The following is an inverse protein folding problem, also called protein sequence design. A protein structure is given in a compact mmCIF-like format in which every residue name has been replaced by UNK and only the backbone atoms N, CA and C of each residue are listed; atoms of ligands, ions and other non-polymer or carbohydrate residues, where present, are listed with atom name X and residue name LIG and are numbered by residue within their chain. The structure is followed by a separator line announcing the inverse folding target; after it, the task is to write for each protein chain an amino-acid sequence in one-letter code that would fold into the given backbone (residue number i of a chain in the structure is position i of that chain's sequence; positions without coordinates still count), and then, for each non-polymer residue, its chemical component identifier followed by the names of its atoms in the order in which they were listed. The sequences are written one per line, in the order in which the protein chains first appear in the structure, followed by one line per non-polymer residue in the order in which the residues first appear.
data_IF_915078487145
#
_entry.id   IF_915078487145
#
_cell.length_a   1.000
_cell.length_b   1.000
_cell.length_c   1.000
_cell.angle_alpha   90.00
_cell.angle_beta   90.00
_cell.angle_gamma   90.00
#
_symmetry.space_group_name_H-M   'P 1'
#
loop_
_entity.id
_entity.type
_entity.pdbx_description
1 polymer ?
#
# COMPACT_ATOMS: atom_id res chain seq x y z
N UNK A 1 -17.88 35.24 9.98
CA UNK A 1 -17.07 34.34 11.22
C UNK A 1 -17.38 32.80 11.06
N UNK A 2 -18.18 32.52 10.20
CA UNK A 2 -18.50 30.74 10.20
C UNK A 2 -17.89 30.37 9.14
N UNK A 3 -17.67 30.76 8.05
CA UNK A 3 -16.93 29.91 6.96
C UNK A 3 -15.53 29.18 7.44
N UNK A 4 -14.81 30.50 8.45
CA UNK A 4 -13.35 29.72 9.18
C UNK A 4 -13.81 28.87 9.71
N UNK A 5 -14.31 28.76 11.18
CA UNK A 5 -14.78 27.61 12.09
C UNK A 5 -15.19 25.99 10.90
N UNK A 6 -16.24 26.63 10.25
CA UNK A 6 -16.70 25.58 9.28
C UNK A 6 -15.74 24.78 8.50
N UNK A 7 -14.37 25.55 8.20
CA UNK A 7 -13.14 25.04 7.43
C UNK A 7 -12.47 24.34 8.51
N UNK A 8 -12.24 24.85 9.68
CA UNK A 8 -11.40 24.20 10.77
C UNK A 8 -11.94 23.02 11.03
N UNK A 9 -13.15 22.76 11.43
CA UNK A 9 -14.37 21.18 11.56
C UNK A 9 -14.30 20.26 10.51
N UNK A 10 -14.18 20.88 9.49
CA UNK A 10 -13.85 19.75 8.37
C UNK A 10 -12.42 19.50 8.08
N UNK A 11 -11.70 20.65 8.43
CA UNK A 11 -10.63 19.67 8.72
C UNK A 11 -10.15 18.41 9.96
N UNK A 12 -10.96 19.22 11.06
CA UNK A 12 -11.03 18.08 12.27
C UNK A 12 -11.46 16.67 11.49
N UNK A 13 -12.65 17.08 11.00
CA UNK A 13 -13.87 15.91 10.26
C UNK A 13 -12.81 14.60 9.44
N UNK A 14 -11.80 15.57 8.82
CA UNK A 14 -11.12 14.49 7.81
C UNK A 14 -9.93 13.65 8.77
N UNK A 15 -10.08 13.97 10.23
CA UNK A 15 -8.62 13.14 10.99
C UNK A 15 -9.74 12.02 11.50
N UNK A 16 -10.87 12.49 11.80
CA UNK A 16 -11.65 11.54 12.02
C UNK A 16 -12.56 10.24 11.70
N UNK A 17 -12.01 10.47 10.14
CA UNK A 17 -12.48 9.39 8.97
C UNK A 17 -14.18 10.00 8.65
N UNK A 18 -14.57 11.32 8.55
CA UNK A 18 -15.47 12.53 8.08
C UNK A 18 -15.21 12.29 6.60
N UNK A 19 -15.19 12.17 5.93
CA UNK A 19 -14.72 12.46 5.14
C UNK A 19 -14.69 12.71 3.92
N UNK A 20 -16.99 12.22 3.65
CA UNK A 20 -17.71 12.96 2.23
C UNK A 20 -18.36 13.91 3.16
N UNK A 21 -18.26 14.19 4.22
CA UNK A 21 -18.81 14.90 5.01
C UNK A 21 -18.09 16.70 5.16
N UNK A 22 -16.84 16.59 5.08
CA UNK A 22 -15.63 17.12 5.11
C UNK A 22 -15.69 18.03 3.63
N UNK A 23 -15.69 16.84 2.81
CA UNK A 23 -15.62 17.03 1.36
C UNK A 23 -16.79 18.16 0.67
N UNK A 24 -17.84 17.46 1.41
CA UNK A 24 -19.46 18.85 1.22
C UNK A 24 -19.11 20.32 1.61
N UNK A 25 -18.46 20.22 2.99
CA UNK A 25 -18.22 20.92 3.91
C UNK A 25 -17.15 22.27 2.93
N UNK A 26 -16.10 21.44 2.38
CA UNK A 26 -15.36 22.13 2.01
C UNK A 26 -15.64 22.96 0.67
N UNK A 27 -16.64 22.20 -0.14
CA UNK A 27 -17.35 22.58 -1.83
C UNK A 27 -18.22 23.94 -1.23
N UNK A 28 -19.29 23.48 -0.29
CA UNK A 28 -19.96 24.92 0.10
C UNK A 28 -19.33 25.88 0.82
N UNK A 29 -17.79 25.84 1.69
CA UNK A 29 -17.01 27.26 1.79
C UNK A 29 -16.61 27.88 0.38
N UNK A 30 -16.48 27.02 -0.44
CA UNK A 30 -15.40 27.54 -1.70
C UNK A 30 -16.75 28.55 -2.61
N UNK A 31 -17.94 27.83 -2.45
CA UNK A 31 -19.04 28.20 -3.30
C UNK A 31 -20.07 29.46 -2.70
N UNK A 32 -19.56 30.06 -1.52
CA UNK A 32 -19.97 30.60 -0.50
C UNK A 32 -20.39 32.26 -1.42
N UNK A 33 -21.49 32.54 -1.14
CA UNK A 33 -21.49 34.36 -1.15
C UNK A 33 -22.16 34.76 -0.16
N UNK A 34 -21.17 35.89 -0.06
CA UNK A 34 -19.76 36.65 -0.05
C UNK A 34 -18.36 35.20 -0.52
N UNK A 35 -17.66 35.76 -1.21
CA UNK A 35 -16.91 34.67 -1.19
C UNK A 35 -15.74 34.90 0.17
N UNK A 36 -15.01 33.40 0.71
CA UNK A 36 -14.25 33.54 1.75
C UNK A 36 -12.97 34.67 1.52
N UNK A 37 -12.37 34.59 2.62
CA UNK A 37 -11.26 35.01 2.52
C UNK A 37 -9.81 34.36 1.88
N UNK A 38 -8.92 35.72 1.57
CA UNK A 38 -7.95 34.28 1.18
C UNK A 38 -7.47 33.23 1.60
N UNK A 39 -7.09 33.34 2.77
CA UNK A 39 -6.90 32.33 3.51
C UNK A 39 -7.36 30.83 3.59
N UNK A 40 -8.94 31.34 4.02
CA UNK A 40 -10.08 30.10 4.27
C UNK A 40 -10.30 29.71 3.06
N UNK A 41 -10.18 30.32 1.74
CA UNK A 41 -10.09 29.89 0.70
C UNK A 41 -9.61 29.03 0.42
N UNK A 42 -7.47 29.14 0.59
CA UNK A 42 -6.71 28.55 0.31
C UNK A 42 -6.40 26.85 1.32
N UNK A 43 -7.48 27.06 2.36
CA UNK A 43 -7.63 26.13 2.84
C UNK A 43 -8.53 24.90 3.04
N UNK A 44 -9.33 25.86 2.57
CA UNK A 44 -10.69 24.54 2.19
C UNK A 44 -10.33 24.45 0.72
N UNK A 45 -9.52 24.53 -0.22
CA UNK A 45 -8.90 24.21 -1.14
C UNK A 45 -8.29 22.82 -0.91
N UNK A 46 -7.12 22.96 -0.04
CA UNK A 46 -6.48 22.06 0.29
C UNK A 46 -7.05 20.97 1.09
N UNK A 47 -7.72 21.33 2.05
CA UNK A 47 -8.84 20.69 2.95
C UNK A 47 -9.66 19.49 1.71
N UNK A 48 -10.39 20.24 0.50
CA UNK A 48 -10.85 19.23 0.03
C UNK A 48 -9.90 18.45 -1.31
N UNK A 49 -8.92 18.61 -1.26
CA UNK A 49 -8.16 17.76 -1.99
C UNK A 49 -7.43 16.37 -1.15
N UNK A 50 -7.68 16.91 0.03
CA UNK A 50 -7.27 15.86 0.96
C UNK A 50 -8.63 15.00 0.70
N UNK A 51 -9.50 15.42 1.34
CA UNK A 51 -10.92 14.46 1.34
C UNK A 51 -10.93 13.79 -0.06
N UNK A 52 -11.21 14.73 -1.29
CA UNK A 52 -10.45 13.23 -2.43
C UNK A 52 -9.54 12.54 -2.28
N UNK A 53 -7.96 12.86 -1.79
CA UNK A 53 -7.54 11.90 -1.49
C UNK A 53 -8.09 10.53 -0.80
N UNK A 54 -8.64 11.12 -0.04
CA UNK A 54 -8.83 9.86 1.76
C UNK A 54 -10.39 8.99 0.84
N UNK A 55 -11.17 9.59 -0.11
CA UNK A 55 -12.32 9.09 -0.84
C UNK A 55 -12.15 8.59 -1.88
N UNK A 56 -10.21 7.78 -2.26
CA UNK A 56 -10.17 7.32 -3.32
C UNK A 56 -10.12 8.07 -5.28
N UNK A 57 -10.77 9.54 -4.52
CA UNK A 57 -11.36 10.11 -6.20
C UNK A 57 -9.37 11.21 -6.56
N UNK A 58 -8.94 9.91 -7.04
CA UNK A 58 -7.54 10.39 -6.90
C UNK A 58 -7.32 11.70 -8.57
N UNK A 59 -7.65 10.84 -9.30
CA UNK A 59 -7.30 12.09 -10.35
C UNK A 59 -7.97 13.15 -9.89
N UNK A 60 -9.13 13.68 -9.35
CA UNK A 60 -9.85 14.73 -9.18
C UNK A 60 -8.79 15.75 -7.95
N UNK A 61 -8.22 14.66 -6.63
CA UNK A 61 -7.21 15.07 -5.85
C UNK A 61 -5.82 15.53 -6.46
N UNK A 62 -5.40 14.55 -7.81
CA UNK A 62 -4.16 15.17 -8.51
C UNK A 62 -4.03 16.69 -8.77
N UNK A 63 -5.42 16.82 -9.61
CA UNK A 63 -5.80 17.83 -10.27
C UNK A 63 -5.23 19.33 -9.18
N UNK A 64 -5.97 18.89 -8.21
CA UNK A 64 -6.11 19.97 -6.95
C UNK A 64 -4.71 19.89 -6.44
N UNK A 65 -3.89 19.28 -6.05
CA UNK A 65 -2.46 19.34 -5.51
C UNK A 65 -2.15 20.11 -6.56
N UNK A 66 -1.74 19.66 -7.79
CA UNK A 66 -1.21 20.39 -9.37
C UNK A 66 -1.67 21.87 -9.35
N UNK A 67 -2.72 22.16 -8.95
CA UNK A 67 -3.55 23.64 -9.01
C UNK A 67 -3.21 24.14 -7.65
N UNK A 68 -2.52 23.75 -6.50
CA UNK A 68 -1.98 24.06 -5.33
C UNK A 68 -0.77 24.50 -5.43
N UNK A 69 0.07 23.57 -5.98
CA UNK A 69 1.21 23.75 -6.38
C UNK A 69 1.81 24.75 -7.13
N UNK A 70 1.14 25.44 -8.58
CA UNK A 70 1.02 25.76 -9.19
C UNK A 70 0.62 27.75 -8.53
N UNK A 71 0.21 27.71 -7.49
CA UNK A 71 -0.40 29.31 -6.63
C UNK A 71 0.83 30.20 -6.26
N UNK A 72 0.74 31.33 -7.08
CA UNK A 72 2.02 32.05 -6.34
C UNK A 72 2.43 32.41 -4.50
N UNK A 73 1.43 31.89 -4.35
CA UNK A 73 1.46 31.86 -2.58
C UNK A 73 2.07 30.68 -2.06
N UNK A 74 2.58 29.41 -3.18
CA UNK A 74 3.15 28.39 -3.00
C UNK A 74 5.00 27.95 -2.77
N UNK A 75 5.01 28.94 -2.16
CA UNK A 75 6.69 28.87 -2.36
C UNK A 75 7.54 27.88 -2.94
N UNK A 76 8.15 27.15 -3.70
CA UNK A 76 9.29 26.24 -3.52
C UNK A 76 10.14 25.88 -2.77
N UNK A 77 10.15 24.55 -2.16
CA UNK A 77 10.74 24.37 -0.87
C UNK A 77 10.71 24.77 0.07
N UNK A 78 9.21 25.52 0.47
CA UNK A 78 8.73 25.39 1.67
C UNK A 78 7.62 23.87 2.41
N UNK A 79 7.27 24.33 3.64
CA UNK A 79 6.92 23.11 4.18
C UNK A 79 5.68 22.41 3.55
N UNK A 80 5.01 23.49 3.27
CA UNK A 80 3.57 23.32 2.34
C UNK A 80 3.83 22.80 1.24
N UNK A 81 5.04 23.72 0.36
CA UNK A 81 5.22 22.85 -1.44
C UNK A 81 5.63 21.20 -0.71
N UNK A 82 6.59 21.04 -0.03
CA UNK A 82 6.79 19.98 0.48
C UNK A 82 5.65 19.12 0.87
N UNK A 83 4.87 19.22 1.43
CA UNK A 83 3.31 18.16 1.96
C UNK A 83 2.25 17.83 0.54
N UNK A 84 2.48 19.28 -0.43
CA UNK A 84 1.94 19.30 -1.53
C UNK A 84 2.47 18.19 -2.41
N UNK A 85 3.79 18.03 -2.67
CA UNK A 85 4.54 17.20 -3.54
C UNK A 85 4.15 15.93 -3.11
N UNK A 86 4.44 15.68 -1.57
CA UNK A 86 3.83 14.31 -0.81
C UNK A 86 3.19 14.03 -1.37
N UNK A 87 2.29 14.47 -1.15
CA UNK A 87 0.07 14.30 -1.29
C UNK A 87 0.32 13.79 -2.76
N UNK A 88 1.35 14.48 -4.23
CA UNK A 88 1.38 13.99 -5.41
C UNK A 88 1.75 13.09 -5.26
N UNK A 89 2.71 12.75 -4.77
CA UNK A 89 3.48 11.54 -4.77
C UNK A 89 2.31 9.88 -4.36
N UNK A 90 2.03 10.38 -2.89
CA UNK A 90 0.72 8.78 -2.75
C UNK A 90 -0.39 9.17 -3.63
N UNK A 91 -0.87 10.07 -4.00
CA UNK A 91 -1.91 9.69 -5.57
C UNK A 91 -1.62 9.49 -6.74
N UNK A 92 -0.76 9.57 -7.14
CA UNK A 92 0.17 9.16 -8.33
C UNK A 92 0.53 7.43 -8.41
N UNK A 93 1.08 7.05 -6.90
CA UNK A 93 1.47 5.95 -6.42
C UNK A 93 0.38 5.00 -6.53
N UNK A 94 -0.92 5.64 -5.77
CA UNK A 94 -2.23 4.96 -5.42
C UNK A 94 -3.06 4.82 -6.83
N UNK A 95 -3.00 5.68 -7.83
CA UNK A 95 -3.47 5.56 -8.85
C UNK A 95 -2.74 4.42 -9.97
N UNK A 96 -1.38 4.10 -9.45
CA UNK A 96 -0.73 2.77 -10.30
C UNK A 96 0.66 3.63 -11.13
N UNK A 97 0.46 5.07 -11.66
CA UNK A 97 1.75 5.84 -12.64
C UNK A 97 2.86 5.63 -11.46
N UNK A 98 3.79 4.73 -11.04
CA UNK A 98 4.63 4.57 -10.76
C UNK A 98 5.89 5.44 -10.93
N UNK A 99 5.70 5.79 -12.27
CA UNK A 99 6.67 6.34 -12.92
C UNK A 99 6.56 7.91 -12.53
N UNK A 100 4.96 8.80 -12.27
CA UNK A 100 5.26 10.02 -11.90
C UNK A 100 5.03 10.01 -10.82
N UNK A 101 5.13 8.81 -9.86
CA UNK A 101 4.80 9.30 -8.24
C UNK A 101 6.75 9.02 -7.89
N UNK A 102 7.28 8.75 -8.45
CA UNK A 102 8.56 8.80 -8.15
C UNK A 102 9.41 10.17 -8.94
N UNK A 103 8.74 10.32 -9.94
CA UNK A 103 9.05 11.58 -10.77
C UNK A 103 9.14 12.90 -9.98
N UNK A 104 7.72 13.11 -9.40
CA UNK A 104 7.52 13.95 -8.29
C UNK A 104 8.42 14.38 -7.21
N UNK A 105 8.31 13.54 -6.54
CA UNK A 105 9.36 12.90 -5.73
C UNK A 105 11.02 13.48 -5.72
N UNK A 106 11.32 12.89 -6.60
CA UNK A 106 12.88 13.31 -7.15
C UNK A 106 12.72 14.70 -7.13
N UNK A 107 12.35 15.43 -7.99
CA UNK A 107 12.44 16.50 -8.23
C UNK A 107 12.14 17.13 -7.42
N UNK A 108 10.69 16.97 -6.04
CA UNK A 108 11.13 18.10 -5.20
C UNK A 108 11.61 17.62 -4.36
N UNK A 109 12.73 16.62 -3.88
CA UNK A 109 14.21 16.84 -3.39
C UNK A 109 15.45 17.76 -3.78
N UNK A 110 15.47 17.25 -5.16
CA UNK A 110 15.97 17.94 -5.60
C UNK A 110 15.91 19.52 -5.70
N UNK A 111 14.66 20.30 -5.70
CA UNK A 111 14.49 21.66 -5.49
C UNK A 111 14.79 21.81 -4.05
N UNK A 112 14.23 21.21 -2.96
CA UNK A 112 14.80 20.88 -1.43
C UNK A 112 16.20 21.14 -0.93
N UNK A 113 16.69 20.27 -1.55
CA UNK A 113 18.47 20.98 -1.71
C UNK A 113 19.14 21.84 -2.31
N UNK A 114 18.65 21.97 -2.76
CA UNK A 114 19.08 23.36 -3.89
C UNK A 114 18.53 24.56 -2.93
N UNK A 115 17.72 24.83 -2.08
CA UNK A 115 17.01 25.78 -2.10
C UNK A 115 17.48 25.72 -0.13
N UNK A 116 17.18 25.01 0.75
CA UNK A 116 17.05 25.12 2.28
C UNK A 116 18.20 23.74 2.58
N UNK A 117 19.32 24.75 3.64
CA UNK A 117 20.03 23.81 4.01
C UNK A 117 19.69 23.02 5.56
N UNK A 118 18.84 23.41 5.82
CA UNK A 118 18.54 23.34 7.17
C UNK A 118 17.24 22.16 6.68
N UNK A 119 17.05 21.11 7.20
CA UNK A 119 16.15 20.05 6.74
C UNK A 119 14.74 20.26 7.66
N UNK A 120 12.98 20.03 7.29
CA UNK A 120 12.67 19.90 8.46
C UNK A 120 11.96 18.69 8.08
N UNK A 121 11.04 18.42 9.03
CA UNK A 121 10.35 17.26 9.34
C UNK A 121 9.52 16.79 7.91
N UNK A 122 9.22 17.83 7.37
CA UNK A 122 8.10 18.06 6.23
C UNK A 122 9.15 16.87 5.18
N UNK A 123 10.24 17.42 4.67
CA UNK A 123 10.96 17.05 3.84
C UNK A 123 11.52 15.95 4.25
N UNK A 124 11.69 15.38 5.42
CA UNK A 124 12.19 13.59 5.60
C UNK A 124 10.53 13.04 5.53
N UNK A 125 9.55 13.52 5.78
CA UNK A 125 7.83 13.29 5.33
C UNK A 125 7.86 12.46 3.73
N UNK A 126 8.13 13.73 2.96
CA UNK A 126 8.08 13.50 1.43
C UNK A 126 8.97 12.97 0.72
N UNK A 127 10.50 12.61 1.98
CA UNK A 127 11.27 11.37 1.42
C UNK A 127 11.10 9.75 2.10
N UNK A 128 10.36 10.02 2.69
CA UNK A 128 10.00 8.49 3.10
C UNK A 128 8.98 8.64 2.37
N UNK A 129 7.84 9.51 1.67
CA UNK A 129 6.89 8.88 0.89
C UNK A 129 7.31 8.19 -0.59
N UNK A 130 8.67 8.77 -1.05
CA UNK A 130 9.30 8.71 -2.28
C UNK A 130 10.44 7.26 -1.66
N UNK A 131 10.36 6.85 -0.58
CA UNK A 131 11.77 5.73 -0.32
C UNK A 131 9.99 4.71 -0.69
N UNK A 132 8.75 4.83 -0.45
CA UNK A 132 7.22 3.69 -0.31
C UNK A 132 7.28 3.44 -1.70
N UNK A 133 7.49 4.66 -2.39
CA UNK A 133 7.16 4.86 -4.28
C UNK A 133 8.25 4.27 -5.28
N UNK A 134 9.42 3.75 -4.62
CA UNK A 134 10.44 3.22 -4.93
C UNK A 134 10.10 1.76 -4.70
N UNK A 135 9.48 1.57 -3.47
CA UNK A 135 9.31 -0.11 -2.76
C UNK A 135 8.31 -0.51 -3.60
N UNK A 136 6.96 0.05 -4.09
CA UNK A 136 6.16 0.11 -4.95
C UNK A 136 6.30 -0.31 -6.18
N UNK A 137 7.48 0.28 -7.09
CA UNK A 137 8.00 0.32 -8.24
C UNK A 137 9.16 -0.98 -8.36
N UNK A 138 8.82 -1.54 -6.90
CA UNK A 138 10.35 -2.34 -6.98
C UNK A 138 11.54 -2.07 -7.23
N UNK A 139 12.17 -0.63 -7.12
CA UNK A 139 13.58 -0.12 -7.41
C UNK A 139 13.92 -0.26 -5.57
N UNK A 140 14.32 -1.41 -5.13
CA UNK A 140 14.91 -1.60 -3.97
C UNK A 140 16.40 -0.97 -3.34
N UNK A 141 17.01 -0.98 -5.01
CA UNK A 141 18.45 -0.13 -4.86
C UNK A 141 17.80 1.70 -4.14
N UNK A 142 17.06 2.34 -5.57
CA UNK A 142 17.05 3.45 -4.96
C UNK A 142 16.41 3.65 -3.42
N UNK A 143 15.64 2.88 -3.36
CA UNK A 143 14.99 2.82 -2.09
C UNK A 143 15.45 2.80 -0.74
N UNK A 144 16.55 1.82 -0.34
CA UNK A 144 17.61 1.75 0.38
C UNK A 144 18.36 2.83 0.48
N UNK A 145 18.80 3.03 -0.75
CA UNK A 145 20.36 3.80 -0.59
C UNK A 145 19.54 5.38 0.34
N UNK A 146 18.05 5.99 -0.39
CA UNK A 146 17.35 6.94 0.09
C UNK A 146 17.43 6.62 1.81
N UNK A 147 16.23 5.44 1.84
CA UNK A 147 16.48 5.13 3.20
C UNK A 147 17.75 5.24 4.38
N UNK A 148 18.92 4.56 4.04
CA UNK A 148 19.71 4.99 4.25
C UNK A 148 20.47 6.23 5.01
N UNK A 149 20.42 6.89 3.93
CA UNK A 149 20.62 8.73 3.95
C UNK A 149 19.51 9.10 4.99
N UNK A 150 18.53 8.88 4.89
CA UNK A 150 16.85 9.74 5.83
C UNK A 150 17.39 9.12 7.05
N UNK A 151 17.52 7.71 7.26
CA UNK A 151 17.41 7.49 8.76
C UNK A 151 18.14 8.43 9.75
N UNK A 152 19.43 8.08 8.92
CA UNK A 152 20.33 9.61 11.08
C UNK A 152 19.40 10.18 10.72
N UNK A 153 19.40 11.02 9.89
CA UNK A 153 18.74 12.63 9.67
C UNK A 153 17.22 12.56 10.46
N UNK A 154 16.47 11.70 10.33
CA UNK A 154 15.07 11.27 10.99
C UNK A 154 15.41 11.02 12.59
N UNK A 155 16.77 10.34 13.01
CA UNK A 155 16.89 10.11 13.97
C UNK A 155 17.35 11.53 14.75
N UNK A 156 17.81 12.71 14.34
CA UNK A 156 18.70 14.04 14.77
C UNK A 156 17.22 15.04 14.95
N UNK A 157 16.38 15.02 13.98
CA UNK A 157 15.52 15.95 13.99
C UNK A 157 13.92 15.98 13.18
N UNK A 158 13.75 14.33 13.06
CA UNK A 158 12.83 13.93 12.68
C UNK A 158 11.66 13.68 13.96
N UNK A 159 10.43 13.88 13.42
CA UNK A 159 9.33 13.68 14.28
C UNK A 159 9.27 12.19 14.59
N UNK A 160 8.51 11.65 15.48
CA UNK A 160 8.66 10.38 16.21
C UNK A 160 7.59 9.57 14.72
N UNK A 161 6.63 10.24 14.58
CA UNK A 161 6.25 9.70 13.39
C UNK A 161 6.57 9.57 11.89
N UNK A 162 7.30 10.34 11.57
CA UNK A 162 8.21 10.36 10.50
C UNK A 162 9.54 9.47 10.86
N UNK A 163 9.90 9.08 11.79
CA UNK A 163 10.93 7.92 12.13
C UNK A 163 10.35 6.84 11.85
N UNK A 164 9.12 6.43 12.82
CA UNK A 164 8.70 5.71 12.70
C UNK A 164 8.29 4.71 11.07
N UNK A 165 7.97 5.78 10.38
CA UNK A 165 7.52 5.75 8.70
C UNK A 165 8.60 5.10 8.37
N UNK A 166 9.95 5.61 8.18
CA UNK A 166 10.68 5.68 7.44
C UNK A 166 11.68 4.21 8.26
N UNK A 167 11.40 3.84 9.79
CA UNK A 167 12.01 2.91 10.07
C UNK A 167 11.13 1.37 9.14
N UNK A 168 9.33 1.64 9.01
CA UNK A 168 8.78 0.28 8.39
C UNK A 168 8.73 0.74 7.05
N UNK A 169 8.99 1.44 6.30
CA UNK A 169 9.68 1.63 4.81
C UNK A 169 11.05 0.66 5.19
N UNK A 170 11.69 0.99 5.71
CA UNK A 170 13.00 0.30 5.42
C UNK A 170 12.97 -1.55 6.04
N UNK A 171 11.78 -1.57 6.65
CA UNK A 171 11.77 -3.19 7.53
C UNK A 171 11.03 -3.45 5.83
N UNK A 172 10.60 -2.74 5.29
CA UNK A 172 10.03 -3.30 3.90
C UNK A 172 10.68 -3.75 2.71
N UNK A 173 12.00 -2.82 2.56
CA UNK A 173 13.36 -2.99 1.59
C UNK A 173 13.95 -4.32 2.43
N UNK A 174 13.93 -4.26 3.64
CA UNK A 174 14.79 -5.27 4.25
C UNK A 174 14.40 -6.77 4.16
N UNK A 175 12.72 -7.17 3.98
CA UNK A 175 11.84 -8.17 3.88
C UNK A 175 12.07 -8.60 2.62
N UNK A 176 11.74 -7.46 1.73
CA UNK A 176 12.11 -7.59 0.10
C UNK A 176 13.55 -8.18 -0.12
N UNK A 177 14.78 -7.92 0.34
CA UNK A 177 16.53 -8.10 0.00
C UNK A 177 16.43 -9.10 0.69
N UNK A 178 15.14 -10.23 1.80
CA UNK A 178 15.79 -11.26 2.09
C UNK A 178 16.41 -11.32 3.46
N UNK A 179 16.84 -9.78 4.06
CA UNK A 179 17.15 -9.71 4.95
C UNK A 179 15.92 -9.90 6.67
N UNK A 180 15.64 -11.18 7.05
CA UNK A 180 14.12 -10.63 7.69
C UNK A 180 14.34 -10.97 9.20
N UNK A 181 15.70 -10.61 9.86
CA UNK A 181 15.97 -10.29 11.01
C UNK A 181 16.07 -9.11 10.88
N UNK A 182 17.11 -7.96 10.38
CA UNK A 182 17.04 -6.75 10.17
C UNK A 182 15.55 -6.52 10.09
N UNK A 183 15.07 -6.83 9.33
CA UNK A 183 13.26 -6.30 8.49
C UNK A 183 12.44 -6.74 10.11
N UNK A 184 12.59 -7.63 11.06
CA UNK A 184 11.47 -7.53 12.10
C UNK A 184 11.94 -6.61 13.23
N UNK A 185 13.66 -6.49 13.32
CA UNK A 185 14.06 -5.23 14.26
C UNK A 185 13.59 -3.61 13.97
N UNK A 186 13.67 -3.80 12.32
CA UNK A 186 13.39 -2.46 11.50
C UNK A 186 11.43 -1.98 12.29
N UNK A 187 11.07 -3.75 11.95
CA UNK A 187 8.99 -3.09 12.26
C UNK A 187 8.91 -3.09 13.38
N UNK A 188 9.37 -4.05 14.49
CA UNK A 188 9.53 -3.47 16.00
C UNK A 188 9.23 -2.31 16.82
N UNK A 189 10.69 -1.86 15.91
CA UNK A 189 10.92 -0.40 16.15
C UNK A 189 10.05 0.41 15.71
N UNK A 190 9.63 0.28 14.59
CA UNK A 190 8.35 1.26 13.67
C UNK A 190 6.62 1.15 14.78
N UNK A 191 6.63 0.04 15.19
CA UNK A 191 5.59 -0.02 16.07
C UNK A 191 5.53 0.85 17.02
N UNK A 192 6.53 0.86 17.88
CA UNK A 192 6.83 1.04 19.45
C UNK A 192 6.56 2.70 18.57
N UNK A 193 7.32 3.17 17.29
CA UNK A 193 7.64 4.58 17.65
C UNK A 193 5.98 5.10 17.17
N UNK A 194 5.49 4.06 16.28
CA UNK A 194 3.89 4.66 16.17
C UNK A 194 3.20 4.20 16.86
N UNK A 195 2.66 3.58 17.97
CA UNK A 195 1.90 2.66 19.11
C UNK A 195 1.19 3.97 19.79
N UNK A 196 1.56 5.39 19.78
CA UNK A 196 0.99 6.29 20.52
C UNK A 196 0.66 7.50 19.01
N UNK A 197 0.70 7.19 17.84
CA UNK A 197 0.54 7.80 16.48
C UNK A 197 -1.35 7.88 16.41
N UNK A 198 -2.15 8.83 16.51
CA UNK A 198 -3.36 8.82 15.55
C UNK A 198 -4.05 7.94 14.63
N UNK A 199 -2.99 7.44 14.24
CA UNK A 199 -3.32 6.54 12.73
C UNK A 199 -3.09 4.99 12.81
N UNK A 200 -4.64 5.18 13.28
CA UNK A 200 -5.14 3.31 13.41
C UNK A 200 -4.87 2.42 12.26
N UNK A 201 -4.90 2.81 10.94
CA UNK A 201 -4.31 2.31 9.99
C UNK A 201 -3.30 2.06 9.67
N UNK A 202 -2.15 2.89 9.59
CA UNK A 202 -1.31 2.58 10.18
C UNK A 202 -0.65 1.60 10.83
N UNK A 203 -1.39 1.30 12.33
CA UNK A 203 -0.57 0.71 13.14
C UNK A 203 -1.19 -1.14 12.35
N UNK A 204 -2.61 -1.09 11.81
CA UNK A 204 -2.65 -2.05 11.85
C UNK A 204 -2.29 -2.74 10.67
N UNK A 205 -2.00 -2.12 9.52
CA UNK A 205 -0.79 -2.35 8.24
C UNK A 205 0.78 -2.78 8.55
N UNK A 206 0.85 -2.15 9.76
CA UNK A 206 2.61 -2.38 10.13
C UNK A 206 2.54 -3.57 11.15
N UNK A 207 1.72 -4.23 11.68
CA UNK A 207 0.70 -5.35 12.28
C UNK A 207 0.89 -6.33 10.78
N UNK A 208 0.40 -6.23 9.94
CA UNK A 208 0.26 -7.20 8.69
C UNK A 208 1.87 -7.32 8.38
N UNK A 209 2.15 -6.05 8.23
CA UNK A 209 3.75 -6.38 7.92
C UNK A 209 4.64 -7.16 8.43
N UNK A 210 4.33 -6.91 9.89
CA UNK A 210 5.16 -7.76 11.07
C UNK A 210 5.05 -9.31 10.61
N UNK A 211 3.74 -9.55 10.53
CA UNK A 211 3.42 -10.82 10.25
C UNK A 211 3.83 -10.95 9.34
N UNK A 212 4.19 -11.02 7.70
CA UNK A 212 5.00 -11.46 6.57
C UNK A 212 6.14 -11.79 7.14
N UNK A 213 7.05 -10.59 7.78
CA UNK A 213 8.13 -10.77 8.53
C UNK A 213 8.49 -12.25 8.80
N UNK A 214 7.40 -12.85 10.03
CA UNK A 214 7.41 -13.33 10.88
C UNK A 214 7.29 -14.59 10.24
N UNK A 215 6.45 -15.10 9.35
CA UNK A 215 5.99 -15.88 8.30
C UNK A 215 7.57 -16.00 7.19
N UNK A 216 7.63 -15.58 6.61
CA UNK A 216 9.28 -15.70 5.85
C UNK A 216 10.53 -16.08 6.97
N UNK A 217 10.30 -15.85 8.00
CA UNK A 217 11.01 -16.50 9.12
C UNK A 217 10.81 -18.10 9.24
N UNK A 218 9.75 -18.75 9.15
CA UNK A 218 9.41 -19.59 9.55
C UNK A 218 8.89 -19.60 11.19
N UNK A 219 8.15 -18.57 11.51
CA UNK A 219 7.63 -17.99 12.68
C UNK A 219 5.92 -17.66 12.61
N UNK A 220 5.08 -18.44 11.80
CA UNK A 220 4.02 -18.10 11.65
C UNK A 220 2.83 -18.57 13.01
N UNK A 221 3.46 -19.08 14.01
CA UNK A 221 1.75 -19.00 15.07
C UNK A 221 2.51 -18.26 15.95
N UNK A 222 3.67 -16.80 15.59
CA UNK A 222 3.98 -15.35 16.12
C UNK A 222 2.67 -14.60 15.30
N UNK A 223 2.70 -14.77 13.99
CA UNK A 223 2.23 -14.14 12.93
C UNK A 223 0.46 -14.17 13.19
N UNK A 224 0.09 -15.29 13.40
CA UNK A 224 -1.07 -15.48 14.02
C UNK A 224 -1.83 -14.93 15.28
N UNK A 225 -0.65 -14.56 16.61
CA UNK A 225 -1.21 -13.91 17.26
C UNK A 225 -1.38 -12.10 17.06
N UNK A 226 -0.73 -11.81 16.16
CA UNK A 226 -0.82 -10.14 15.43
C UNK A 226 -2.07 -10.02 14.51
N UNK A 227 -1.90 -10.79 14.04
CA UNK A 227 -3.35 -10.69 12.29
C UNK A 227 -4.61 -10.15 13.26
N UNK A 228 -5.45 -11.21 14.64
CA UNK A 228 -6.68 -11.08 14.71
C UNK A 228 -6.59 -9.50 15.36
N UNK A 229 -5.64 -8.73 16.12
CA UNK A 229 -5.55 -7.08 16.66
C UNK A 229 -5.51 -6.34 15.30
N UNK A 230 -4.81 -7.03 14.32
CA UNK A 230 -4.85 -5.91 13.21
C UNK A 230 -5.71 -5.76 12.55
N UNK A 231 -6.43 -6.93 12.38
CA UNK A 231 -8.25 -6.92 11.48
C UNK A 231 -8.64 -5.96 12.54
N UNK A 232 -8.99 -5.99 13.63
CA UNK A 232 -10.05 -5.46 14.80
C UNK A 232 -10.08 -3.71 14.67
N UNK A 233 -8.51 -3.45 14.01
CA UNK A 233 -8.02 -2.06 13.80
C UNK A 233 -8.33 -1.88 12.35
N UNK A 234 -8.19 -2.55 11.51
CA UNK A 234 -8.52 -2.06 10.24
C UNK A 234 -9.48 -2.11 9.83
N UNK A 235 -10.53 -3.59 10.39
CA UNK A 235 -11.91 -3.27 9.90
C UNK A 235 -12.77 -1.50 10.59
N UNK A 236 -12.02 -1.21 11.39
CA UNK A 236 -13.08 0.06 11.45
C UNK A 236 -11.78 1.70 10.92
N UNK A 237 -10.59 1.32 10.30
CA UNK A 237 -10.03 2.70 9.97
C UNK A 237 -9.52 2.44 8.52
N UNK A 238 -9.43 1.75 7.77
CA UNK A 238 -8.76 0.88 6.83
C UNK A 238 -10.17 1.13 5.25
N UNK A 239 -9.16 0.62 4.31
CA UNK A 239 -10.82 0.37 3.28
C UNK A 239 -10.31 -1.01 2.85
N UNK A 240 -11.57 -1.37 2.47
CA UNK A 240 -12.07 -2.72 2.69
C UNK A 240 -10.71 -3.44 1.51
N UNK A 241 -10.26 -3.14 0.78
CA UNK A 241 -8.63 -4.29 0.00
C UNK A 241 -7.73 -4.46 1.49
N UNK A 242 -7.46 -3.18 2.17
CA UNK A 242 -6.50 -3.29 3.27
C UNK A 242 -7.39 -4.55 4.48
N UNK A 243 -8.50 -4.60 4.86
CA UNK A 243 -9.31 -5.36 5.62
C UNK A 243 -8.98 -6.65 4.97
N UNK A 244 -9.50 -7.07 3.76
CA UNK A 244 -9.15 -8.24 2.79
C UNK A 244 -7.73 -8.72 2.82
N UNK A 245 -6.97 -7.85 2.61
CA UNK A 245 -5.39 -8.10 2.67
C UNK A 245 -5.21 -8.89 3.97
N UNK A 246 -5.83 -8.58 5.26
CA UNK A 246 -5.06 -9.10 6.48
C UNK A 246 -5.67 -10.15 6.93
N UNK A 247 -7.30 -10.64 5.82
CA UNK A 247 -7.95 -11.55 6.73
C UNK A 247 -7.28 -12.84 5.98
N UNK A 248 -6.87 -12.37 4.07
CA UNK A 248 -6.66 -13.30 3.47
C UNK A 248 -5.09 -13.62 3.66
N UNK A 249 -4.06 -12.97 4.64
CA UNK A 249 -3.01 -13.27 5.53
C UNK A 249 -3.09 -14.37 6.30
N UNK A 250 -3.84 -14.02 7.55
CA UNK A 250 -4.42 -14.76 8.62
C UNK A 250 -5.04 -16.13 8.58
N UNK A 251 -5.78 -16.28 7.08
CA UNK A 251 -6.42 -17.49 6.76
C UNK A 251 -4.80 -18.57 6.18
N UNK A 252 -3.76 -17.84 5.44
CA UNK A 252 -2.70 -18.29 5.20
C UNK A 252 -1.90 -18.60 6.29
N UNK A 253 -1.76 -17.91 7.25
CA UNK A 253 -1.06 -18.63 8.25
C UNK A 253 -1.66 -19.80 8.67
N UNK A 254 -2.89 -19.88 9.24
CA UNK A 254 -3.58 -21.17 9.99
C UNK A 254 -3.34 -21.93 8.61
N UNK A 255 -3.05 -21.92 7.42
CA UNK A 255 -3.15 -23.03 6.92
C UNK A 255 -1.58 -23.86 7.16
N UNK A 256 -0.78 -22.46 7.28
CA UNK A 256 0.76 -23.16 7.74
C UNK A 256 0.57 -24.07 9.16
N UNK A 257 -0.18 -23.36 9.98
CA UNK A 257 -0.38 -24.16 11.09
C UNK A 257 -1.02 -25.63 11.15
N UNK A 258 -1.76 -25.97 10.12
CA UNK A 258 -2.63 -26.89 9.74
C UNK A 258 -4.14 -26.88 10.67
N UNK A 259 -4.53 -25.29 10.37
CA UNK A 259 -5.89 -25.18 10.75
C UNK A 259 -6.57 -24.77 9.22
N UNK A 260 -7.20 -25.50 8.75
CA UNK A 260 -7.88 -25.34 7.30
C UNK A 260 -9.31 -24.84 7.91
N UNK A 261 -9.90 -25.52 8.75
CA UNK A 261 -11.06 -25.13 9.20
C UNK A 261 -11.18 -23.84 9.49
N UNK A 262 -10.08 -22.87 10.22
CA UNK A 262 -10.02 -21.65 10.90
C UNK A 262 -9.65 -20.72 9.80
N UNK A 263 -8.36 -21.66 8.60
CA UNK A 263 -8.39 -20.75 7.82
C UNK A 263 -9.92 -20.40 6.52
N UNK A 264 -10.64 -21.02 6.07
CA UNK A 264 -11.88 -20.91 5.72
C UNK A 264 -12.60 -20.09 6.00
N UNK A 265 -13.00 -20.00 7.61
CA UNK A 265 -13.79 -19.24 8.22
C UNK A 265 -13.50 -17.71 8.23
N UNK A 266 -12.21 -17.52 7.87
CA UNK A 266 -11.44 -16.27 8.28
C UNK A 266 -11.87 -15.98 6.58
N UNK A 267 -11.24 -16.93 4.97
CA UNK A 267 -11.70 -16.43 4.14
C UNK A 267 -13.16 -15.84 3.77
N UNK A 268 -14.23 -16.66 4.38
CA UNK A 268 -15.20 -16.03 4.38
C UNK A 268 -15.83 -15.43 5.13
N UNK A 269 -15.23 -14.74 6.22
CA UNK A 269 -15.24 -13.33 6.40
C UNK A 269 -14.67 -12.06 5.36
N UNK A 270 -13.49 -12.49 4.50
CA UNK A 270 -12.92 -11.61 3.29
C UNK A 270 -14.29 -11.46 2.17
N UNK A 271 -14.74 -12.75 2.22
CA UNK A 271 -15.75 -12.86 0.56
C UNK A 271 -17.26 -11.84 1.41
N UNK A 272 -17.36 -12.28 2.66
CA UNK A 272 -18.64 -10.97 2.98
C UNK A 272 -18.42 -9.59 2.73
N UNK A 273 -16.99 -9.24 3.25
CA UNK A 273 -16.80 -7.66 3.14
C UNK A 273 -16.16 -7.10 1.52
N UNK A 274 -16.18 -8.23 0.54
CA UNK A 274 -16.11 -7.44 -0.50
C UNK A 274 -17.39 -7.83 -0.91
N UNK A 275 -17.86 -8.61 -0.97
CA UNK A 275 -19.63 -8.72 -1.61
C UNK A 275 -20.38 -7.69 -0.86
N UNK A 276 -20.13 -6.96 0.00
CA UNK A 276 -20.68 -5.89 1.01
C UNK A 276 -20.79 -4.68 0.19
N UNK A 277 -19.16 -4.37 -0.60
CA UNK A 277 -19.12 -3.22 -1.46
C UNK A 277 -19.90 -3.34 -3.00
N UNK A 278 -20.19 -3.85 -3.55
CA UNK A 278 -20.54 -4.00 -5.16
C UNK A 278 -19.33 -3.32 -5.89
N UNK A 279 -17.95 -3.11 -5.58
CA UNK A 279 -16.67 -3.20 -6.30
C UNK A 279 -16.33 -3.89 -7.15
N UNK A 280 -15.74 -3.83 -8.27
CA UNK A 280 -15.10 -4.91 -8.80
C UNK A 280 -13.45 -4.82 -8.22
N UNK A 281 -13.22 -5.84 -7.13
CA UNK A 281 -12.37 -6.15 -6.25
C UNK A 281 -11.16 -7.22 -6.55
N UNK A 282 -11.14 -7.57 -7.75
CA UNK A 282 -11.15 -8.79 -8.42
C UNK A 282 -9.49 -9.21 -7.85
N UNK A 283 -8.13 -8.16 -7.36
CA UNK A 283 -7.15 -8.46 -7.14
C UNK A 283 -7.73 -9.27 -5.67
N UNK A 284 -8.49 -8.63 -4.65
CA UNK A 284 -8.85 -8.72 -3.14
C UNK A 284 -9.42 -10.71 -3.62
N UNK A 285 -10.22 -10.70 -4.53
CA UNK A 285 -11.13 -11.65 -4.30
C UNK A 285 -10.60 -12.87 -5.06
N UNK A 286 -9.50 -12.47 -5.65
CA UNK A 286 -7.78 -13.64 -5.89
C UNK A 286 -7.46 -14.04 -4.76
N UNK A 287 -6.83 -12.94 -3.60
CA UNK A 287 -6.72 -12.91 -2.73
C UNK A 287 -7.12 -14.32 -1.80
N UNK A 288 -8.39 -14.19 -1.77
CA UNK A 288 -9.53 -15.07 -0.95
C UNK A 288 -9.40 -16.32 -1.57
N UNK A 289 -9.68 -16.08 -2.89
CA UNK A 289 -9.81 -17.53 -3.59
C UNK A 289 -8.36 -18.54 -3.13
N UNK A 290 -7.36 -17.51 -3.57
CA UNK A 290 -5.98 -18.72 -3.20
C UNK A 290 -6.03 -19.13 -1.53
N UNK A 291 -6.83 -18.50 -1.02
CA UNK A 291 -7.06 -18.80 0.41
C UNK A 291 -7.87 -19.75 0.80
N UNK A 292 -8.84 -19.82 -0.02
CA UNK A 292 -9.47 -21.14 -0.09
C UNK A 292 -8.92 -22.18 -0.52
N UNK A 293 -8.54 -21.87 -1.50
CA UNK A 293 -7.96 -23.20 -2.63
C UNK A 293 -6.50 -23.79 -1.88
N UNK A 294 -5.73 -22.78 -0.90
CA UNK A 294 -4.90 -23.65 -0.01
C UNK A 294 -5.67 -24.26 1.05
N UNK A 295 -6.59 -23.92 1.85
CA UNK A 295 -7.04 -24.86 2.82
C UNK A 295 -7.97 -25.69 2.49
N UNK A 296 -8.58 -25.54 1.42
CA UNK A 296 -9.11 -26.84 0.93
C UNK A 296 -8.26 -28.09 0.81
N UNK A 297 -7.34 -27.84 0.06
CA UNK A 297 -6.13 -28.70 -0.31
C UNK A 297 -5.20 -29.14 1.18
N UNK A 298 -5.14 -28.53 2.45
CA UNK A 298 -4.65 -28.52 3.31
C UNK A 298 -6.04 -29.64 4.58
N UNK A 299 -6.87 -29.64 3.95
CA UNK A 299 -8.20 -30.29 4.46
C UNK A 299 -8.34 -31.59 3.79
N UNK A 300 -7.77 -31.86 2.84
CA UNK A 300 -7.80 -33.01 2.08
C UNK A 300 -8.53 -32.67 0.79
N UNK A 301 -9.29 -31.49 0.27
CA UNK A 301 -10.45 -31.39 -0.32
C UNK A 301 -10.10 -31.68 -1.60
N UNK A 302 -9.36 -32.42 -2.52
CA UNK A 302 -8.25 -32.02 -3.32
C UNK A 302 -8.89 -31.27 -4.59
N UNK A 303 -10.65 -31.70 -5.05
CA UNK A 303 -11.07 -30.91 -6.20
C UNK A 303 -11.33 -29.62 -5.96
N UNK A 304 -12.17 -29.25 -4.49
CA UNK A 304 -12.56 -27.86 -4.05
C UNK A 304 -11.39 -27.27 -4.33
N UNK A 305 -9.87 -27.58 -3.79
CA UNK A 305 -8.65 -26.67 -3.21
C UNK A 305 -8.55 -26.28 -5.01
N UNK A 306 -8.39 -27.29 -6.30
CA UNK A 306 -7.61 -27.15 -7.28
C UNK A 306 -8.91 -25.98 -8.24
N UNK A 307 -10.11 -25.73 -7.82
CA UNK A 307 -10.85 -24.91 -8.68
C UNK A 307 -11.04 -24.33 -7.75
N UNK A 308 -11.11 -23.70 -6.92
CA UNK A 308 -10.75 -22.18 -6.07
C UNK A 308 -9.27 -21.58 -6.88
N UNK A 309 -7.95 -22.58 -6.78
CA UNK A 309 -6.88 -22.06 -7.47
C UNK A 309 -6.94 -21.64 -8.50
N UNK A 310 -7.60 -22.41 -9.44
CA UNK A 310 -8.37 -21.72 -10.80
C UNK A 310 -8.93 -20.75 -10.95
N UNK A 311 -9.92 -20.27 -10.25
CA UNK A 311 -10.78 -19.24 -10.21
C UNK A 311 -9.79 -18.10 -10.02
N UNK A 312 -9.09 -18.04 -8.81
CA UNK A 312 -8.00 -17.25 -8.48
C UNK A 312 -7.08 -16.76 -9.26
N UNK A 313 -6.81 -17.62 -10.26
CA UNK A 313 -6.04 -17.44 -11.53
C UNK A 313 -7.08 -16.66 -12.75
N UNK A 314 -8.18 -16.95 -12.88
CA UNK A 314 -9.38 -16.02 -13.76
C UNK A 314 -9.43 -14.59 -13.08
N UNK A 315 -9.34 -14.69 -11.76
CA UNK A 315 -9.43 -13.12 -11.32
C UNK A 315 -8.10 -12.28 -11.38
N UNK A 316 -7.16 -13.22 -11.12
CA UNK A 316 -5.84 -12.23 -11.63
C UNK A 316 -5.49 -11.99 -12.89
N UNK A 317 -6.12 -12.81 -14.10
CA UNK A 317 -6.34 -11.98 -15.21
C UNK A 317 -7.06 -10.97 -15.25
N UNK A 318 -8.08 -10.63 -14.70
CA UNK A 318 -8.94 -9.08 -14.64
C UNK A 318 -8.10 -8.11 -13.28
N UNK A 319 -7.25 -8.39 -12.86
CA UNK A 319 -6.58 -7.71 -11.44
C UNK A 319 -5.81 -6.70 -12.62
N UNK A 320 -5.88 -5.49 -12.64
CA UNK A 320 -4.52 -5.00 -13.19
C UNK A 320 -3.04 -5.09 -13.21
N UNK A 321 -2.02 -4.02 -13.98
CA UNK A 321 -0.86 -4.99 -13.90
C UNK A 321 0.02 -4.05 -13.06
N UNK A 322 0.16 -4.46 -11.72
CA UNK A 322 0.52 -3.93 -10.56
C UNK A 322 1.32 -5.23 -9.88
N UNK A 323 2.20 -5.05 -9.04
CA UNK A 323 3.53 -5.80 -8.37
C UNK A 323 2.78 -6.48 -7.17
N UNK A 324 1.39 -6.26 -6.64
CA UNK A 324 0.85 -7.07 -6.33
C UNK A 324 0.46 -8.22 -6.67
N UNK A 325 -0.46 -7.92 -7.93
CA UNK A 325 -0.91 -9.31 -8.70
C UNK A 325 0.10 -9.50 -8.76
N UNK A 326 1.74 -9.31 -9.47
CA UNK A 326 2.80 -10.66 -9.92
C UNK A 326 2.47 -11.14 -8.78
N UNK A 327 2.94 -10.88 -7.51
CA UNK A 327 3.53 -11.49 -6.38
C UNK A 327 2.11 -12.53 -5.93
N UNK A 328 1.04 -12.50 -5.98
CA UNK A 328 -0.21 -13.03 -5.86
C UNK A 328 -0.01 -14.10 -7.27
N UNK A 329 0.39 -13.99 -8.36
CA UNK A 329 0.83 -14.87 -9.64
C UNK A 329 1.82 -15.82 -9.20
N UNK A 330 2.21 -15.47 -8.44
CA UNK A 330 3.53 -16.40 -8.21
C UNK A 330 3.37 -17.24 -6.93
N UNK A 331 2.82 -17.16 -6.12
CA UNK A 331 2.42 -17.56 -4.62
C UNK A 331 1.18 -18.95 -5.46
N UNK A 332 -0.10 -18.28 -6.55
CA UNK A 332 -0.93 -19.12 -7.33
C UNK A 332 0.24 -20.18 -7.90
N UNK A 333 1.63 -19.67 -8.22
CA UNK A 333 2.17 -20.47 -9.29
C UNK A 333 3.03 -21.53 -8.18
N UNK A 334 3.05 -21.25 -6.80
CA UNK A 334 3.71 -21.97 -5.77
C UNK A 334 3.09 -23.34 -5.19
N UNK A 335 1.53 -22.73 -5.19
CA UNK A 335 0.33 -23.74 -5.10
C UNK A 335 0.33 -25.03 -5.79
N UNK A 336 0.73 -24.88 -6.95
CA UNK A 336 0.80 -25.65 -8.55
C UNK A 336 1.93 -26.56 -8.10
N UNK A 337 3.32 -25.95 -7.66
CA UNK A 337 4.09 -26.20 -8.02
C UNK A 337 4.03 -27.67 -6.37
N UNK A 338 3.73 -27.36 -5.35
CA UNK A 338 3.15 -28.23 -4.37
C UNK A 338 2.73 -29.05 -4.90
N UNK A 339 1.77 -29.21 -5.56
CA UNK A 339 1.26 -30.40 -6.08
C UNK A 339 2.03 -30.89 -7.29
N UNK A 340 2.64 -30.26 -7.80
CA UNK A 340 3.33 -31.14 -9.05
C UNK A 340 2.83 -30.79 -10.25
N UNK A 341 1.63 -29.70 -10.61
CA UNK A 341 0.88 -29.15 -11.46
C UNK A 341 2.11 -28.40 -12.34
N UNK A 342 3.31 -29.12 -12.98
CA UNK A 342 4.53 -28.29 -13.28
C UNK A 342 3.66 -26.86 -14.71
N UNK A 343 2.99 -27.48 -15.77
CA UNK A 343 2.37 -26.21 -16.44
C UNK A 343 1.88 -25.77 -15.85
N UNK A 344 0.80 -25.40 -15.16
CA UNK A 344 -0.21 -24.36 -14.87
C UNK A 344 0.78 -23.44 -13.56
N UNK A 345 2.17 -23.94 -12.79
CA UNK A 345 3.14 -23.24 -11.96
C UNK A 345 3.86 -22.46 -13.01
N UNK A 346 4.28 -23.03 -14.18
CA UNK A 346 5.42 -22.26 -14.66
C UNK A 346 4.23 -21.68 -15.82
N UNK A 347 2.70 -21.39 -15.99
CA UNK A 347 2.21 -20.49 -16.87
C UNK A 347 2.29 -19.17 -15.71
N UNK A 348 1.59 -19.74 -14.19
CA UNK A 348 1.26 -18.41 -13.10
C UNK A 348 2.97 -17.71 -13.17
N UNK A 349 3.73 -18.27 -12.86
CA UNK A 349 5.11 -18.04 -12.49
C UNK A 349 5.76 -16.85 -14.39
N UNK A 350 5.16 -17.28 -15.48
CA UNK A 350 5.48 -16.64 -16.61
C UNK A 350 4.47 -15.29 -16.69
N UNK A 351 3.07 -15.52 -16.19
CA UNK A 351 2.45 -14.25 -15.75
C UNK A 351 2.80 -13.20 -14.82
N UNK A 352 3.26 -13.45 -13.86
CA UNK A 352 3.98 -12.73 -12.86
C UNK A 352 4.78 -12.31 -13.38
N UNK A 353 5.69 -12.66 -14.14
CA UNK A 353 7.19 -11.84 -14.41
C UNK A 353 6.48 -10.83 -15.75
N UNK A 354 5.84 -11.28 -16.75
CA UNK A 354 4.87 -10.13 -17.78
C UNK A 354 4.34 -8.99 -17.12
N UNK A 355 3.80 -9.24 -15.79
CA UNK A 355 3.02 -7.96 -14.95
C UNK A 355 4.60 -7.46 -14.35
N UNK A 356 5.30 -7.80 -14.28
CA UNK A 356 6.37 -6.84 -13.93
C UNK A 356 7.35 -6.35 -14.71
N UNK A 357 6.92 -6.87 -16.33
CA UNK A 357 7.54 -6.39 -17.28
C UNK A 357 8.49 -6.61 -17.83
N UNK A 358 9.02 -7.98 -17.24
CA UNK A 358 10.35 -9.02 -17.85
C UNK A 358 9.31 -9.67 -18.73
N UNK A 359 9.44 -9.62 -20.21
CA UNK A 359 9.11 -10.52 -21.40
C UNK A 359 9.92 -11.93 -20.88
N UNK A 360 8.30 -12.63 -21.23
CA UNK A 360 8.94 -13.98 -21.28
C UNK A 360 10.15 -14.58 -22.51
N UNK A 361 10.86 -15.16 -21.98
CA UNK A 361 11.90 -16.09 -23.26
C UNK A 361 10.83 -15.99 -24.62
N UNK A 362 11.45 -15.85 -25.43
CA UNK A 362 11.05 -16.36 -26.69
C UNK A 362 10.91 -18.30 -26.72
N UNK A 363 9.85 -18.50 -27.12
CA UNK A 363 10.36 -20.29 -27.05
C UNK A 363 11.52 -20.26 -28.04
N UNK A 364 12.54 -20.98 -27.22
CA UNK A 364 13.50 -21.15 -28.25
C UNK A 364 12.95 -22.26 -29.57
N UNK A 365 13.06 -21.64 -30.47
CA UNK A 365 12.81 -23.05 -31.51
C UNK A 365 13.92 -23.78 -31.65
N UNK A 366 13.94 -24.50 -30.75
CA UNK A 366 14.82 -25.79 -31.34
C UNK A 366 15.34 -25.88 -32.91
N UNK A 367 16.26 -25.79 -33.68
CA UNK A 367 16.89 -26.46 -34.91
C UNK A 367 16.84 -28.17 -34.50
N UNK A 368 15.48 -28.55 -34.93
CA UNK A 368 15.90 -29.85 -35.59
C UNK A 368 16.16 -29.64 -36.33
N UNK A 369 17.45 -30.88 -36.30
CA UNK A 369 18.24 -31.77 -37.43
C UNK A 369 17.78 -31.65 -38.77
N UNK A 370 18.97 -30.65 -39.39
CA UNK A 370 19.63 -31.65 -40.64
C UNK A 370 20.93 -32.19 -40.28
N UNK A 371 21.78 -33.66 -40.42
CA UNK A 371 20.58 -34.41 -41.36
C UNK A 371 21.94 -35.87 -41.27
N UNK A 372 21.64 -36.79 -41.84
CA UNK A 372 22.11 -38.06 -41.97
C UNK A 372 23.19 -38.17 -42.25
#
# INVERSE_FOLDING_TARGET
MTLRLDTAFAELALRNGGDAEALAVFVRVLAADPPPDPATARRARRGRAWALEKLGRLEAAIGAYRDLLAEPGTEVGSADWALLSMALCRCYRDVGDQAMSVDVGERALRELRLRRPALLDEHLQLGSTLTSCYVQRGDLVSARLLAERLLPLAGSTGSRETRGALEWNASLIARELGRYHEALELAERALVLMAETDNARHQGLLRCDLALVLVARGEPARAAQLLPAAYEILRDSAGVGEVVFCVALLAEVLVQLGDPEAALEWAERGVLLVEATGEDLAHERAALALAFGRAHLAGGEAALGEAELLRCGMLLARAGEHRSVALLWRRLGDSWAEREQTGLAMAAYRTALTVLGLPAAAPVTGRRQAGS
#
